data_IF_804323981294
#
_entry.id   IF_804323981294
#
_cell.length_a   1.000
_cell.length_b   1.000
_cell.length_c   1.000
_cell.angle_alpha   90.00
_cell.angle_beta   90.00
_cell.angle_gamma   90.00
#
_symmetry.space_group_name_H-M   'P 1'
#
loop_
_entity.id
_entity.type
_entity.pdbx_description
1 polymer ?
#
# COMPACT_ATOMS: atom_id res chain seq x y z
N UNK A 1 -18.55 25.63 -26.91
CA UNK A 1 -18.79 27.11 -25.82
C UNK A 1 -18.08 26.88 -24.67
N UNK A 2 -17.75 28.37 -24.31
CA UNK A 2 -16.62 28.19 -23.79
C UNK A 2 -16.92 27.36 -21.81
N UNK A 3 -15.56 27.33 -20.88
CA UNK A 3 -15.71 26.39 -20.19
C UNK A 3 -17.00 26.84 -19.16
N UNK A 4 -17.65 26.74 -18.18
CA UNK A 4 -19.05 26.13 -17.97
C UNK A 4 -18.09 28.13 -16.18
N UNK A 5 -19.08 29.07 -16.25
CA UNK A 5 -18.46 29.53 -15.34
C UNK A 5 -18.25 29.25 -13.72
N UNK A 6 -19.06 28.71 -13.00
CA UNK A 6 -18.73 27.61 -11.80
C UNK A 6 -17.30 26.53 -12.17
N UNK A 7 -16.71 25.99 -13.19
CA UNK A 7 -16.18 25.33 -13.54
C UNK A 7 -14.50 26.11 -13.55
N UNK A 8 -14.89 27.49 -14.08
CA UNK A 8 -13.27 27.67 -14.19
C UNK A 8 -12.26 27.92 -13.13
N UNK A 9 -12.35 28.21 -12.26
CA UNK A 9 -11.55 28.20 -11.34
C UNK A 9 -11.27 26.75 -10.72
N UNK A 10 -10.96 25.51 -11.10
CA UNK A 10 -11.45 24.18 -10.99
C UNK A 10 -9.37 23.93 -11.26
N UNK A 11 -8.76 23.11 -11.08
CA UNK A 11 -7.88 22.03 -10.90
C UNK A 11 -8.14 21.30 -11.89
N UNK A 12 -6.93 20.66 -12.79
CA UNK A 12 -7.34 18.97 -12.83
C UNK A 12 -5.95 18.44 -12.37
N UNK A 13 -6.01 16.99 -12.22
CA UNK A 13 -4.98 16.82 -11.09
C UNK A 13 -3.80 15.39 -12.02
N UNK A 14 -2.92 15.62 -12.15
CA UNK A 14 -1.86 14.39 -12.45
C UNK A 14 -1.04 13.64 -11.38
N UNK A 15 -1.37 12.90 -11.13
CA UNK A 15 -0.33 12.05 -9.64
C UNK A 15 0.53 11.34 -10.11
N UNK A 16 1.73 11.35 -9.58
CA UNK A 16 3.16 10.55 -9.99
C UNK A 16 4.02 10.17 -8.63
N UNK A 17 4.60 9.25 -9.07
CA UNK A 17 5.68 8.71 -7.62
C UNK A 17 6.53 10.42 -7.50
N UNK A 18 6.60 10.68 -6.52
CA UNK A 18 7.94 11.65 -6.13
C UNK A 18 9.23 11.24 -6.43
N UNK A 19 9.89 9.72 -6.98
CA UNK A 19 10.46 9.60 -7.34
C UNK A 19 11.09 9.43 -9.15
N UNK A 20 9.80 10.05 -9.43
CA UNK A 20 9.84 10.47 -11.02
C UNK A 20 9.99 11.66 -11.00
N UNK A 21 10.19 12.54 -10.05
CA UNK A 21 10.71 14.45 -10.46
C UNK A 21 11.60 14.83 -10.72
N UNK A 22 13.03 14.08 -10.71
CA UNK A 22 14.38 14.19 -11.59
C UNK A 22 14.05 14.18 -13.06
N UNK A 23 12.98 12.89 -13.53
CA UNK A 23 12.61 13.00 -14.62
C UNK A 23 11.66 14.31 -15.32
N UNK A 24 10.85 14.02 -14.08
CA UNK A 24 9.16 15.95 -14.46
C UNK A 24 10.20 16.94 -14.62
N UNK A 25 11.47 17.26 -13.91
CA UNK A 25 12.25 18.62 -14.15
C UNK A 25 12.99 19.11 -15.37
N UNK A 26 13.58 17.75 -15.84
CA UNK A 26 14.08 17.67 -17.17
C UNK A 26 13.09 18.02 -17.79
N UNK A 27 12.14 16.92 -18.21
CA UNK A 27 11.03 16.89 -19.07
C UNK A 27 9.64 17.12 -19.30
N UNK A 28 9.19 18.04 -18.60
CA UNK A 28 8.59 17.94 -18.17
C UNK A 28 6.93 16.77 -18.05
N UNK A 29 5.75 16.45 -17.68
CA UNK A 29 4.98 15.98 -17.39
C UNK A 29 5.50 15.03 -18.78
N UNK A 30 5.63 13.89 -19.44
CA UNK A 30 4.91 13.14 -20.79
C UNK A 30 4.24 12.37 -21.19
N UNK A 31 3.82 12.07 -21.89
CA UNK A 31 2.49 11.11 -22.13
C UNK A 31 3.56 9.77 -22.68
N UNK A 32 2.27 8.63 -22.28
CA UNK A 32 3.47 7.34 -22.30
C UNK A 32 3.90 6.90 -23.47
N UNK A 33 3.59 7.54 -24.76
CA UNK A 33 4.19 7.35 -25.78
C UNK A 33 5.86 7.79 -25.95
N UNK A 34 5.42 9.50 -25.31
CA UNK A 34 6.64 9.58 -25.48
C UNK A 34 7.94 9.75 -24.69
N UNK A 35 7.13 9.04 -23.03
CA UNK A 35 8.25 8.05 -22.19
C UNK A 35 8.66 7.34 -23.02
N UNK A 36 8.03 6.54 -23.37
CA UNK A 36 8.51 5.25 -24.55
C UNK A 36 9.47 5.24 -25.34
N UNK A 37 9.29 5.92 -26.49
CA UNK A 37 9.97 6.83 -27.04
C UNK A 37 11.43 7.36 -27.09
N UNK A 38 11.48 8.20 -25.79
CA UNK A 38 12.98 8.15 -24.96
C UNK A 38 13.37 7.78 -24.18
N UNK A 39 12.87 6.58 -24.19
CA UNK A 39 13.68 5.50 -22.85
C UNK A 39 13.53 5.96 -22.01
N UNK A 40 12.95 7.09 -21.62
CA UNK A 40 12.85 7.29 -19.99
C UNK A 40 12.31 6.59 -18.88
N UNK A 41 13.09 5.80 -18.00
CA UNK A 41 12.44 5.22 -17.18
C UNK A 41 11.61 5.96 -15.64
N UNK A 42 10.79 5.49 -15.25
CA UNK A 42 9.68 5.64 -14.30
C UNK A 42 9.69 4.74 -13.78
N UNK A 43 9.06 5.13 -11.87
CA UNK A 43 8.34 4.35 -11.50
C UNK A 43 6.77 4.28 -11.85
N UNK A 44 6.35 3.21 -12.35
CA UNK A 44 5.15 3.20 -12.50
C UNK A 44 4.03 2.71 -11.81
N UNK A 45 2.90 3.03 -11.53
CA UNK A 45 1.77 2.71 -10.52
C UNK A 45 0.67 2.36 -10.89
N UNK A 46 1.24 2.31 -12.81
CA UNK A 46 -0.11 1.92 -13.27
C UNK A 46 -0.48 0.27 -13.44
N UNK A 47 -1.70 0.27 -13.47
CA UNK A 47 -2.06 -1.47 -14.10
C UNK A 47 -1.40 -1.95 -15.95
N UNK A 48 -0.93 -2.83 -15.75
CA UNK A 48 -0.29 -3.57 -16.94
C UNK A 48 -1.64 -3.60 -18.12
N UNK A 49 -2.56 -4.39 -17.74
CA UNK A 49 -3.98 -4.23 -17.96
C UNK A 49 -4.76 -3.17 -19.03
N UNK A 50 -4.26 -2.15 -17.81
CA UNK A 50 -5.14 -0.75 -18.12
C UNK A 50 -3.76 -0.09 -19.11
N UNK A 51 -2.53 -0.16 -18.82
CA UNK A 51 -1.68 0.37 -20.26
C UNK A 51 -1.65 -0.15 -21.29
N UNK A 52 -2.55 -1.30 -21.67
CA UNK A 52 -2.65 -2.31 -22.79
C UNK A 52 -3.98 -1.58 -23.71
N UNK A 53 -4.61 -1.24 -22.76
CA UNK A 53 -6.08 -0.89 -23.27
C UNK A 53 -5.93 0.49 -23.50
N UNK A 54 -5.39 1.08 -23.02
CA UNK A 54 -5.15 3.00 -23.61
C UNK A 54 -3.94 2.84 -24.51
N UNK A 55 -2.74 1.92 -25.03
CA UNK A 55 -2.15 2.29 -26.18
C UNK A 55 -2.96 1.64 -27.55
N UNK A 56 -4.24 1.15 -27.16
CA UNK A 56 -5.45 0.79 -28.62
C UNK A 56 -6.03 1.73 -28.61
N UNK A 57 -6.67 1.90 -27.20
CA UNK A 57 -8.64 3.38 -27.30
C UNK A 57 -7.42 4.59 -28.19
N UNK A 58 -8.55 5.02 -29.34
CA UNK A 58 -8.11 5.71 -29.95
C UNK A 58 -9.00 7.34 -29.87
N UNK A 59 -8.75 8.04 -29.91
CA UNK A 59 -9.20 9.75 -29.23
C UNK A 59 -9.67 9.82 -30.47
N UNK A 60 -11.17 10.40 -31.04
CA UNK A 60 -11.74 10.83 -32.17
C UNK A 60 -11.78 12.06 -32.49
N UNK A 61 -11.34 12.27 -33.81
CA UNK A 61 -10.78 13.35 -34.02
C UNK A 61 -9.28 13.83 -33.65
N UNK A 62 -8.53 13.08 -33.18
CA UNK A 62 -7.27 13.42 -32.64
C UNK A 62 -6.24 13.01 -33.77
N UNK A 63 -6.55 12.93 -35.33
CA UNK A 63 -5.41 12.28 -36.33
C UNK A 63 -4.77 11.10 -36.20
N UNK A 64 -5.69 10.48 -35.30
CA UNK A 64 -4.94 8.91 -35.12
C UNK A 64 -4.56 8.75 -33.98
N UNK A 65 -4.13 10.13 -32.89
CA UNK A 65 -3.02 9.35 -32.01
C UNK A 65 -4.68 8.85 -30.70
N UNK A 66 -4.12 7.57 -30.11
CA UNK A 66 -4.37 7.09 -29.06
C UNK A 66 -4.55 8.11 -27.69
N UNK A 67 -4.63 7.39 -26.55
CA UNK A 67 -4.67 7.73 -24.85
C UNK A 67 -3.34 7.79 -24.26
N UNK A 68 -3.21 7.27 -24.79
CA UNK A 68 -1.27 7.16 -24.79
C UNK A 68 -0.50 8.30 -25.12
N UNK A 69 -0.96 9.03 -26.29
CA UNK A 69 -0.30 10.13 -26.58
C UNK A 69 -0.59 11.70 -26.12
N UNK A 70 -1.15 11.04 -25.02
CA UNK A 70 -1.80 11.95 -23.59
C UNK A 70 -1.87 12.24 -22.46
N UNK A 71 -0.97 13.42 -22.05
CA UNK A 71 -0.90 12.91 -20.31
C UNK A 71 -2.18 13.33 -19.81
N UNK A 72 -2.92 12.85 -19.54
CA UNK A 72 -4.04 12.13 -18.26
C UNK A 72 -4.43 13.04 -16.97
N UNK A 73 -5.22 13.70 -16.68
CA UNK A 73 -5.64 14.33 -15.62
C UNK A 73 -6.82 14.12 -15.47
N UNK A 74 -6.70 13.72 -14.09
CA UNK A 74 -8.20 13.92 -13.14
C UNK A 74 -8.86 15.32 -12.94
N UNK A 75 -10.50 15.04 -12.72
CA UNK A 75 -11.24 15.85 -12.50
C UNK A 75 -10.92 15.68 -11.31
N UNK A 76 -11.35 14.37 -10.39
CA UNK A 76 -11.15 14.57 -9.18
C UNK A 76 -10.01 14.25 -8.46
N UNK A 77 -9.77 14.89 -7.04
CA UNK A 77 -8.38 14.96 -6.39
C UNK A 77 -7.80 13.18 -5.50
N UNK A 78 -8.48 12.27 -5.90
CA UNK A 78 -8.64 10.92 -5.75
C UNK A 78 -9.42 10.10 -6.22
N UNK A 79 -8.69 8.93 -6.80
CA UNK A 79 -9.09 8.14 -7.55
C UNK A 79 -9.36 7.04 -6.88
N UNK A 80 -10.05 6.25 -7.62
CA UNK A 80 -10.63 4.19 -7.60
C UNK A 80 -9.20 3.90 -7.36
N UNK A 81 -8.34 4.15 -8.86
CA UNK A 81 -7.62 3.67 -9.06
C UNK A 81 -6.29 3.76 -8.31
N UNK A 82 -5.76 5.15 -7.82
CA UNK A 82 -5.18 5.26 -6.70
C UNK A 82 -5.51 3.95 -5.41
N UNK A 83 -7.02 3.92 -4.95
CA UNK A 83 -7.12 3.07 -3.80
C UNK A 83 -6.47 1.53 -4.32
N UNK A 84 -6.67 1.13 -5.37
CA UNK A 84 -6.18 -0.06 -5.83
C UNK A 84 -4.50 -0.30 -6.19
N UNK A 85 -4.59 0.68 -6.19
CA UNK A 85 -2.68 0.75 -6.70
C UNK A 85 -2.44 0.54 -5.23
N UNK A 86 -3.00 1.15 -3.91
CA UNK A 86 -2.33 1.09 -2.28
C UNK A 86 -3.05 -0.33 -2.10
N UNK A 87 -3.71 -0.90 -2.38
CA UNK A 87 -4.38 -2.19 -2.21
C UNK A 87 -3.20 -3.34 -2.31
N UNK A 88 -2.19 -2.75 -3.30
CA UNK A 88 -1.35 -3.84 -3.67
C UNK A 88 -0.35 -3.97 -2.89
N UNK A 89 0.11 -2.94 -1.73
CA UNK A 89 0.83 -2.79 -0.53
C UNK A 89 1.97 -2.90 -1.14
N UNK A 90 2.39 -2.11 -2.53
CA UNK A 90 3.72 -1.80 -3.39
C UNK A 90 4.01 -0.57 -3.22
N UNK A 91 3.34 0.19 -2.85
CA UNK A 91 3.77 1.82 -3.31
C UNK A 91 2.96 2.26 -1.87
N UNK A 92 4.36 3.14 -1.08
CA UNK A 92 4.24 4.24 -0.18
C UNK A 92 3.09 5.23 -0.76
N UNK A 93 1.91 5.21 -0.41
CA UNK A 93 0.89 6.86 -0.71
C UNK A 93 2.20 7.96 -0.46
N UNK A 94 2.56 8.22 0.71
CA UNK A 94 3.41 9.23 0.87
C UNK A 94 4.23 9.81 0.26
N UNK A 95 4.54 8.82 -1.33
CA UNK A 95 5.50 9.26 -2.19
C UNK A 95 4.78 9.57 -3.42
N UNK A 96 3.38 9.48 -3.05
CA UNK A 96 2.64 10.17 -4.57
C UNK A 96 1.93 11.52 -4.12
N UNK A 97 2.33 12.17 -5.47
CA UNK A 97 2.73 13.52 -5.60
C UNK A 97 1.72 14.02 -6.60
N UNK A 98 0.79 15.30 -6.64
CA UNK A 98 0.32 15.73 -7.46
C UNK A 98 0.68 16.68 -8.30
N UNK A 99 0.52 16.78 -9.72
CA UNK A 99 0.70 18.23 -9.98
C UNK A 99 -0.90 19.04 -10.48
N UNK A 100 -0.93 20.33 -10.24
CA UNK A 100 -2.35 20.66 -10.59
C UNK A 100 -2.41 21.67 -11.64
N UNK A 101 -3.31 21.39 -12.38
CA UNK A 101 -3.43 22.50 -13.79
C UNK A 101 -4.49 22.93 -14.09
N UNK A 102 -4.32 24.55 -13.72
CA UNK A 102 -6.00 25.32 -14.58
C UNK A 102 -6.66 24.30 -15.60
N UNK A 103 -8.18 24.05 -14.99
CA UNK A 103 -8.83 23.50 -15.86
C UNK A 103 -9.26 24.41 -17.65
N UNK A 104 -8.48 25.60 -17.48
CA UNK A 104 -8.49 26.56 -18.31
C UNK A 104 -7.23 26.19 -19.59
N UNK A 105 -6.51 25.06 -19.16
CA UNK A 105 -5.79 24.47 -20.61
C UNK A 105 -6.44 23.61 -21.23
N UNK A 106 -7.81 23.21 -20.93
CA UNK A 106 -8.94 22.88 -22.27
C UNK A 106 -8.96 23.66 -23.48
N UNK A 107 -9.25 24.54 -23.02
CA UNK A 107 -9.21 26.09 -24.21
C UNK A 107 -7.73 26.67 -24.60
N UNK A 108 -6.83 26.65 -23.44
CA UNK A 108 -5.43 27.47 -23.85
C UNK A 108 -4.67 27.12 -25.00
N UNK A 109 -5.15 25.07 -25.22
CA UNK A 109 -3.51 24.57 -25.46
C UNK A 109 -4.47 23.89 -26.62
N UNK A 110 -4.23 23.66 -28.08
CA UNK A 110 -5.12 23.05 -29.12
C UNK A 110 -5.08 21.54 -29.12
N UNK A 111 -5.61 20.88 -29.48
CA UNK A 111 -5.88 19.44 -29.47
C UNK A 111 -6.04 18.95 -27.89
N UNK A 112 -6.55 19.40 -26.77
CA UNK A 112 -6.83 18.51 -25.40
C UNK A 112 -8.41 18.41 -25.46
N UNK A 113 -8.36 17.55 -25.24
CA UNK A 113 -9.53 16.23 -25.14
C UNK A 113 -10.03 16.32 -23.49
N UNK A 114 -11.23 16.10 -22.97
CA UNK A 114 -12.11 15.79 -22.00
C UNK A 114 -13.08 14.30 -22.29
N UNK A 115 -12.92 13.80 -21.02
CA UNK A 115 -13.80 12.36 -21.34
C UNK A 115 -15.15 12.46 -20.43
N UNK A 116 -15.99 11.72 -20.37
CA UNK A 116 -17.54 11.85 -19.44
C UNK A 116 -17.46 10.55 -18.67
N UNK A 117 -15.99 9.39 -18.77
CA UNK A 117 -15.69 8.32 -17.88
C UNK A 117 -14.29 7.69 -18.09
N UNK A 118 -13.86 7.08 -17.27
CA UNK A 118 -12.56 6.57 -17.50
C UNK A 118 -12.00 6.28 -18.88
N UNK A 119 -11.05 6.54 -19.32
CA UNK A 119 -10.20 6.26 -20.66
C UNK A 119 -9.88 4.89 -20.34
N UNK A 120 -10.03 4.22 -20.41
CA UNK A 120 -9.57 2.39 -20.01
C UNK A 120 -10.77 1.56 -19.60
N UNK A 121 -11.39 1.90 -20.50
CA UNK A 121 -12.42 0.90 -20.00
C UNK A 121 -12.70 0.21 -21.36
N UNK A 122 -13.51 -0.81 -21.27
CA UNK A 122 -13.68 -1.71 -23.11
C UNK A 122 -14.30 -1.44 -24.26
N UNK A 123 -15.11 -0.56 -23.75
CA UNK A 123 -15.89 0.29 -24.69
C UNK A 123 -15.49 1.92 -24.29
N UNK A 124 -15.59 2.55 -25.45
CA UNK A 124 -14.71 3.64 -24.92
C UNK A 124 -15.58 4.89 -24.46
N UNK A 125 -15.34 5.48 -23.96
CA UNK A 125 -15.67 6.83 -22.96
C UNK A 125 -16.04 7.87 -24.08
N UNK A 126 -17.18 8.97 -23.82
CA UNK A 126 -17.16 10.07 -24.99
C UNK A 126 -16.01 10.34 -24.53
N UNK A 127 -15.61 11.24 -26.14
CA UNK A 127 -14.34 12.45 -26.29
C UNK A 127 -15.11 13.79 -26.52
N UNK A 128 -14.45 14.51 -25.85
CA UNK A 128 -15.06 16.02 -25.91
C UNK A 128 -14.10 16.76 -26.36
N UNK A 129 -13.86 17.59 -27.89
CA UNK A 129 -12.95 18.43 -27.98
C UNK A 129 -13.11 19.71 -27.13
N UNK A 130 -12.25 20.99 -27.17
CA UNK A 130 -12.52 22.04 -26.50
C UNK A 130 -13.35 22.74 -26.90
N UNK A 131 -13.64 22.63 -28.22
CA UNK A 131 -15.19 23.39 -28.65
C UNK A 131 -16.26 22.73 -27.81
N UNK A 132 -16.98 21.90 -27.48
CA UNK A 132 -17.67 21.18 -26.86
C UNK A 132 -17.16 22.07 -25.17
N UNK A 133 -16.50 22.71 -24.90
CA UNK A 133 -16.08 22.54 -23.31
C UNK A 133 -17.61 23.02 -22.48
N UNK A 134 -18.82 23.29 -22.85
CA UNK A 134 -20.08 23.19 -22.38
C UNK A 134 -20.45 22.01 -21.53
N UNK A 135 -19.86 20.85 -22.42
CA UNK A 135 -20.28 19.18 -21.80
C UNK A 135 -19.48 19.34 -20.50
N UNK A 136 -18.74 19.84 -20.14
CA UNK A 136 -17.98 19.53 -19.12
C UNK A 136 -19.54 19.80 -17.49
N UNK A 137 -20.41 20.58 -17.98
CA UNK A 137 -21.97 20.72 -16.96
C UNK A 137 -22.43 19.49 -17.19
N UNK A 138 -22.26 18.08 -18.07
CA UNK A 138 -22.82 17.27 -17.83
C UNK A 138 -22.44 15.67 -17.62
N UNK A 139 -20.67 15.92 -16.67
CA UNK A 139 -20.04 15.37 -15.74
C UNK A 139 -20.68 15.17 -14.31
N UNK A 140 -20.67 13.47 -14.02
CA UNK A 140 -21.25 13.41 -12.64
C UNK A 140 -20.13 14.21 -11.68
N UNK A 141 -20.51 15.23 -11.69
CA UNK A 141 -19.51 16.19 -10.39
C UNK A 141 -19.81 15.84 -8.88
N UNK A 142 -20.95 14.85 -8.68
CA UNK A 142 -21.11 14.17 -7.69
C UNK A 142 -19.93 13.50 -7.42
N UNK A 143 -20.02 12.51 -8.17
CA UNK A 143 -19.71 11.56 -7.81
C UNK A 143 -17.87 12.10 -8.32
N UNK A 144 -18.02 12.70 -8.59
CA UNK A 144 -16.12 13.42 -9.08
C UNK A 144 -15.59 13.80 -7.53
N UNK A 145 -16.46 14.75 -6.74
CA UNK A 145 -16.33 15.48 -5.85
C UNK A 145 -16.53 14.48 -4.55
N UNK A 146 -16.87 13.45 -4.71
CA UNK A 146 -17.08 12.13 -3.74
C UNK A 146 -15.73 11.92 -3.12
N UNK A 147 -16.05 11.88 -1.62
CA UNK A 147 -14.77 11.56 -0.68
C UNK A 147 -15.30 10.40 -0.31
N UNK A 148 -16.07 9.35 -0.97
CA UNK A 148 -16.70 8.01 -0.71
C UNK A 148 -14.99 7.16 -0.98
N UNK A 149 -15.16 5.77 -0.83
CA UNK A 149 -14.30 5.11 -0.83
C UNK A 149 -14.62 3.64 -1.58
N UNK A 150 -16.41 3.72 -1.27
CA UNK A 150 -16.87 2.67 -2.63
C UNK A 150 -17.61 3.12 -3.62
N UNK A 151 -17.80 2.83 -4.69
CA UNK A 151 -18.78 2.94 -5.49
C UNK A 151 -19.21 1.52 -6.21
N UNK A 152 -20.38 2.12 -7.10
CA UNK A 152 -20.77 1.25 -8.48
C UNK A 152 -19.67 1.39 -9.60
N UNK A 153 -19.82 0.32 -10.10
CA UNK A 153 -19.03 0.09 -11.02
C UNK A 153 -19.00 1.30 -12.22
N UNK A 154 -20.41 1.98 -12.67
CA UNK A 154 -20.68 3.18 -13.04
C UNK A 154 -20.02 4.14 -12.71
N UNK A 155 -20.04 4.42 -11.46
CA UNK A 155 -19.80 6.01 -10.44
C UNK A 155 -18.04 5.84 -10.63
N UNK A 156 -17.68 4.25 -10.65
CA UNK A 156 -16.27 4.22 -10.30
C UNK A 156 -15.38 4.82 -11.61
N UNK A 157 -15.98 4.87 -12.67
CA UNK A 157 -15.65 5.05 -14.12
C UNK A 157 -16.02 6.39 -14.59
N UNK A 158 -17.11 7.63 -14.11
CA UNK A 158 -17.60 8.73 -14.27
C UNK A 158 -17.03 9.60 -12.94
N UNK A 159 -16.58 9.10 -11.93
CA UNK A 159 -15.67 9.62 -10.91
C UNK A 159 -13.72 9.86 -11.73
N UNK A 160 -13.45 8.84 -12.53
CA UNK A 160 -12.82 8.71 -13.36
C UNK A 160 -12.24 9.16 -14.27
N UNK A 161 -13.37 10.31 -14.86
CA UNK A 161 -13.52 11.17 -16.06
C UNK A 161 -12.06 11.93 -16.01
N UNK A 162 -11.60 12.35 -17.55
CA UNK A 162 -10.42 12.72 -17.54
C UNK A 162 -10.25 14.00 -18.39
N UNK A 163 -9.09 14.60 -18.73
CA UNK A 163 -8.62 15.70 -19.16
C UNK A 163 -7.34 15.11 -19.99
N UNK A 164 -7.12 15.06 -20.87
CA UNK A 164 -6.42 14.38 -21.84
C UNK A 164 -5.32 15.90 -22.56
N UNK A 165 -4.07 16.00 -22.06
CA UNK A 165 -3.59 17.00 -22.57
C UNK A 165 -2.03 16.52 -24.06
N UNK A 166 -1.94 16.92 -24.92
CA UNK A 166 -1.30 15.55 -25.79
C UNK A 166 -0.10 16.12 -25.56
N UNK A 167 0.92 15.39 -25.68
CA UNK A 167 2.15 14.79 -25.92
C UNK A 167 2.63 15.09 -24.30
N UNK A 168 2.72 16.73 -23.93
CA UNK A 168 3.85 16.88 -23.01
C UNK A 168 2.52 18.35 -21.92
N UNK A 169 2.91 18.24 -20.80
CA UNK A 169 2.81 19.64 -19.96
C UNK A 169 3.95 20.32 -19.43
N UNK A 170 4.45 21.49 -19.45
CA UNK A 170 5.46 22.24 -18.65
C UNK A 170 5.24 22.50 -17.51
N UNK A 171 6.20 22.32 -16.84
CA UNK A 171 6.28 23.05 -15.67
C UNK A 171 5.83 24.48 -15.39
N UNK A 172 5.78 24.94 -15.78
CA UNK A 172 5.39 26.82 -15.97
C UNK A 172 3.36 26.30 -15.96
N UNK A 173 2.97 24.96 -16.78
CA UNK A 173 1.70 25.24 -16.78
C UNK A 173 1.18 24.56 -15.58
N UNK A 174 1.98 24.16 -14.37
CA UNK A 174 1.61 23.74 -13.00
C UNK A 174 1.33 24.85 -11.84
N UNK A 175 0.19 25.14 -11.75
CA UNK A 175 0.10 25.70 -10.72
C UNK A 175 0.59 25.50 -9.32
N UNK A 176 0.43 24.13 -8.79
CA UNK A 176 0.66 24.00 -7.17
C UNK A 176 1.23 22.82 -7.70
N UNK A 177 1.61 22.17 -6.57
CA UNK A 177 2.21 20.29 -6.51
C UNK A 177 1.47 20.08 -5.05
N UNK A 178 0.28 19.10 -4.84
CA UNK A 178 0.10 18.21 -3.71
C UNK A 178 0.80 17.74 -3.40
N UNK A 179 1.22 17.87 -2.11
CA UNK A 179 2.34 16.76 -1.48
C UNK A 179 1.37 16.36 0.15
N UNK A 180 2.09 14.95 0.12
CA UNK A 180 1.33 14.58 1.96
C UNK A 180 1.55 15.56 3.09
N UNK A 181 2.44 15.61 3.45
CA UNK A 181 2.70 16.14 4.47
C UNK A 181 3.94 17.28 4.69
N UNK A 182 4.29 18.04 5.00
CA UNK A 182 5.55 19.02 5.48
C UNK A 182 6.93 18.35 4.81
N UNK A 183 6.90 17.26 5.57
CA UNK A 183 8.44 16.56 5.36
C UNK A 183 8.61 16.00 4.01
N UNK A 184 7.72 15.35 3.12
CA UNK A 184 7.59 15.02 1.58
C UNK A 184 7.68 16.54 1.01
N UNK A 185 6.81 17.55 1.55
CA UNK A 185 7.43 18.97 0.77
C UNK A 185 8.50 19.49 0.78
N UNK A 186 9.67 19.81 2.08
CA UNK A 186 10.69 19.47 2.16
C UNK A 186 11.63 18.91 0.80
N UNK A 187 11.51 17.49 0.74
CA UNK A 187 11.62 16.58 0.07
C UNK A 187 11.82 17.28 -1.01
N UNK A 188 10.40 17.41 -1.55
CA UNK A 188 10.07 17.55 -3.40
C UNK A 188 11.06 18.76 -3.69
N UNK A 189 11.08 20.28 -2.62
CA UNK A 189 12.07 21.50 -2.62
C UNK A 189 13.02 20.91 -3.01
N UNK A 190 13.98 20.14 -2.30
CA UNK A 190 15.15 20.09 -2.57
C UNK A 190 15.33 19.17 -3.95
N UNK A 191 14.72 18.62 -4.12
CA UNK A 191 14.86 17.71 -5.82
C UNK A 191 14.70 18.73 -6.85
N UNK A 192 13.57 19.67 -6.56
CA UNK A 192 13.99 21.22 -7.65
C UNK A 192 14.62 22.34 -7.69
N UNK A 193 15.24 22.45 -6.54
CA UNK A 193 16.56 22.85 -6.34
C UNK A 193 17.86 22.64 -6.71
N UNK A 194 17.92 20.87 -6.61
CA UNK A 194 19.14 20.32 -7.36
C UNK A 194 19.01 20.35 -8.58
N UNK A 195 17.57 20.16 -9.50
CA UNK A 195 17.84 20.48 -10.84
C UNK A 195 17.81 21.67 -11.12
N UNK A 196 18.00 22.86 -10.41
CA UNK A 196 18.13 24.45 -11.18
C UNK A 196 17.24 25.09 -11.58
N UNK A 197 15.68 24.46 -11.04
CA UNK A 197 14.26 24.52 -11.52
C UNK A 197 13.38 25.23 -10.37
N UNK A 198 12.54 26.61 -10.88
CA UNK A 198 11.50 27.38 -9.54
C UNK A 198 10.78 25.95 -9.19
N UNK A 199 10.69 25.57 -7.97
CA UNK A 199 9.43 24.83 -7.27
C UNK A 199 8.36 25.49 -7.76
N UNK A 200 7.28 24.84 -7.95
CA UNK A 200 5.65 25.45 -7.90
C UNK A 200 5.73 25.54 -6.95
N UNK A 201 4.08 25.86 -6.18
CA UNK A 201 3.92 26.22 -4.82
C UNK A 201 3.36 24.49 -4.24
N UNK A 202 4.10 24.43 -3.31
CA UNK A 202 4.12 23.28 -2.23
C UNK A 202 1.76 23.56 -2.09
N UNK A 203 1.36 22.68 -1.98
CA UNK A 203 0.07 22.21 -1.01
C UNK A 203 -0.17 21.61 -0.15
N UNK A 204 -0.46 21.31 0.74
CA UNK A 204 -0.52 19.90 1.85
C UNK A 204 -2.48 19.83 2.06
N UNK A 205 -2.75 18.90 1.66
CA UNK A 205 -4.16 18.51 0.99
C UNK A 205 -4.60 16.98 1.10
N UNK A 206 -5.28 16.92 2.31
CA UNK A 206 -5.22 15.39 2.39
C UNK A 206 -6.75 15.23 2.12
N UNK A 207 -7.33 15.44 1.47
CA UNK A 207 -8.79 15.20 0.26
C UNK A 207 -8.13 14.62 -0.98
N UNK A 208 -6.78 14.28 -1.21
CA UNK A 208 -6.37 13.84 -2.38
C UNK A 208 -5.52 12.24 -1.86
N UNK A 209 -5.80 11.87 -0.66
CA UNK A 209 -5.65 11.02 -0.24
C UNK A 209 -6.42 9.74 0.65
N UNK A 210 -6.01 8.94 0.81
CA UNK A 210 -6.50 7.78 1.65
C UNK A 210 -5.72 7.38 3.16
N UNK A 211 -6.19 8.22 3.62
CA UNK A 211 -5.71 8.24 5.41
C UNK A 211 -6.16 7.37 5.72
N UNK A 212 -5.90 6.79 6.88
CA UNK A 212 -6.21 5.34 8.19
C UNK A 212 -6.80 6.25 9.11
N UNK A 213 -8.09 5.52 8.97
CA UNK A 213 -9.29 5.70 9.77
C UNK A 213 -9.81 6.28 11.39
N UNK A 214 -8.89 5.52 11.52
CA UNK A 214 -8.15 5.35 13.05
C UNK A 214 -7.10 6.33 13.49
N UNK A 215 -6.14 6.38 12.57
CA UNK A 215 -5.06 7.80 12.59
C UNK A 215 -5.23 8.17 11.27
N UNK A 216 -5.19 9.24 11.33
CA UNK A 216 -5.25 10.18 9.79
C UNK A 216 -3.71 10.55 9.57
N UNK A 217 -2.76 10.57 10.50
CA UNK A 217 -1.22 10.83 10.27
C UNK A 217 -0.29 9.78 9.58
N UNK A 218 -1.38 8.54 9.30
CA UNK A 218 -0.97 7.14 8.69
C UNK A 218 -1.81 7.66 7.07
N UNK A 219 -0.90 6.44 6.13
CA UNK A 219 -1.71 5.85 4.94
C UNK A 219 -2.53 4.55 5.53
N UNK A 220 -3.74 4.83 4.50
CA UNK A 220 -4.48 3.73 4.80
C UNK A 220 -4.22 2.19 5.05
N UNK A 221 -2.73 2.53 3.94
CA UNK A 221 -1.72 1.20 4.02
C UNK A 221 -0.56 1.54 3.88
N UNK A 222 0.51 1.09 4.67
CA UNK A 222 1.44 0.95 5.38
C UNK A 222 2.45 0.33 4.15
N UNK A 223 2.92 1.63 3.42
CA UNK A 223 3.51 0.44 2.23
C UNK A 223 5.04 0.02 2.51
N UNK A 224 5.78 -0.71 1.54
CA UNK A 224 6.99 -1.43 2.11
C UNK A 224 8.27 -0.18 2.45
N UNK A 225 8.22 0.49 2.06
CA UNK A 225 9.27 1.42 2.63
C UNK A 225 8.85 2.37 4.03
N UNK A 226 7.79 2.49 4.57
CA UNK A 226 7.90 2.75 5.39
C UNK A 226 7.42 1.51 6.60
N UNK A 227 6.90 0.31 6.36
CA UNK A 227 6.80 -0.91 7.14
C UNK A 227 8.45 -1.63 7.56
N UNK A 228 9.50 -1.39 6.07
CA UNK A 228 10.63 -1.64 6.79
C UNK A 228 11.41 -1.27 7.32
N UNK A 229 11.05 0.43 7.24
CA UNK A 229 11.46 1.27 8.26
C UNK A 229 11.41 1.55 9.64
N UNK A 230 10.10 1.50 10.21
CA UNK A 230 9.37 0.67 11.38
C UNK A 230 9.82 -0.50 11.87
N UNK A 231 9.78 -1.33 11.45
CA UNK A 231 10.61 -2.40 11.67
C UNK A 231 12.16 -2.58 11.87
N UNK A 232 13.00 -1.91 11.31
CA UNK A 232 14.27 -1.41 11.71
C UNK A 232 14.56 -0.73 13.36
N UNK A 233 13.55 0.35 12.74
CA UNK A 233 13.27 1.30 14.01
C UNK A 233 13.70 0.38 15.18
N UNK A 234 12.33 -0.69 15.03
CA UNK A 234 11.63 -1.19 16.61
C UNK A 234 12.90 -2.01 16.95
N UNK A 235 13.50 -2.76 15.96
CA UNK A 235 14.82 -3.75 16.04
C UNK A 235 15.48 -2.63 16.77
N UNK A 236 16.27 -1.71 17.02
CA UNK A 236 17.53 -1.12 17.13
C UNK A 236 17.02 -0.23 18.55
N UNK A 237 15.22 0.26 18.52
CA UNK A 237 14.93 0.17 19.84
C UNK A 237 14.94 -0.29 21.34
N UNK A 238 14.39 -1.74 20.54
CA UNK A 238 14.30 -3.07 21.43
C UNK A 238 15.78 -3.48 21.64
N UNK A 239 16.70 -3.25 20.98
CA UNK A 239 18.34 -3.51 21.37
C UNK A 239 19.08 -2.51 22.16
N UNK A 240 18.44 -1.18 22.10
CA UNK A 240 19.24 -0.36 22.81
C UNK A 240 18.49 0.09 24.14
N UNK A 241 17.39 -0.68 24.23
CA UNK A 241 16.32 -0.36 25.45
C UNK A 241 16.38 -2.08 26.07
N UNK A 242 17.29 -2.20 27.64
CA UNK A 242 17.04 -3.14 28.34
C UNK A 242 16.39 -2.85 29.27
N UNK A 243 15.51 -3.61 29.93
CA UNK A 243 15.02 -3.49 30.97
C UNK A 243 15.70 -4.24 32.33
N UNK A 244 15.91 -3.61 33.47
CA UNK A 244 16.27 -4.04 35.01
C UNK A 244 15.69 -5.79 35.05
N UNK A 245 14.66 -5.30 34.87
CA UNK A 245 13.20 -6.37 35.00
C UNK A 245 12.27 -6.98 34.07
N UNK A 246 12.19 -7.97 33.89
CA UNK A 246 11.61 -8.47 33.05
C UNK A 246 10.23 -9.68 33.55
N UNK A 247 9.47 -9.97 32.82
CA UNK A 247 8.03 -10.61 33.56
C UNK A 247 8.62 -12.00 33.15
N UNK A 248 9.21 -12.07 31.71
CA UNK A 248 9.78 -13.22 31.75
C UNK A 248 10.88 -13.20 30.72
N UNK A 249 12.43 -14.43 31.98
CA UNK A 249 13.71 -14.46 31.14
C UNK A 249 13.59 -15.23 30.16
N UNK A 250 12.81 -15.51 29.30
CA UNK A 250 13.23 -16.31 28.13
C UNK A 250 11.61 -15.97 26.86
N UNK A 251 12.15 -16.29 25.75
CA UNK A 251 11.24 -16.86 24.85
C UNK A 251 9.59 -18.14 25.23
N UNK A 252 10.78 -19.04 26.07
CA UNK A 252 10.34 -20.77 26.75
C UNK A 252 9.20 -20.32 27.40
N UNK A 253 9.57 -19.18 28.92
CA UNK A 253 9.16 -19.09 29.72
C UNK A 253 7.85 -18.18 29.62
N UNK A 254 7.40 -17.24 28.31
CA UNK A 254 6.63 -16.54 27.95
C UNK A 254 5.57 -17.74 27.24
N UNK A 255 5.96 -18.72 26.48
CA UNK A 255 5.36 -19.60 26.20
C UNK A 255 4.75 -20.47 27.17
N UNK A 256 5.64 -21.05 28.11
CA UNK A 256 4.95 -21.41 29.14
C UNK A 256 4.22 -21.01 29.62
N UNK A 257 4.15 -19.47 30.17
CA UNK A 257 2.76 -19.16 30.66
C UNK A 257 1.57 -18.57 30.18
N UNK A 258 1.73 -18.40 28.61
CA UNK A 258 0.62 -18.19 27.73
C UNK A 258 0.23 -19.37 27.23
N UNK A 259 0.62 -20.03 27.37
CA UNK A 259 -0.03 -21.97 26.98
C UNK A 259 -1.12 -22.32 28.32
N UNK A 260 -0.56 -21.60 29.59
CA UNK A 260 -1.19 -21.96 30.78
C UNK A 260 -2.54 -20.71 31.00
N UNK A 261 -2.48 -19.89 30.39
CA UNK A 261 -3.35 -18.61 30.45
C UNK A 261 -2.56 -17.32 29.21
N UNK A 262 -3.63 -17.73 28.05
CA UNK A 262 -3.50 -16.61 26.59
C UNK A 262 -3.24 -15.47 26.96
N UNK A 263 -3.39 -14.69 28.26
CA UNK A 263 -3.64 -13.21 29.10
C UNK A 263 -2.18 -12.88 29.75
N UNK A 264 -1.70 -13.87 29.67
CA UNK A 264 0.04 -13.80 29.94
C UNK A 264 0.88 -13.01 29.42
N UNK A 265 0.13 -12.27 28.46
CA UNK A 265 0.76 -10.80 27.31
C UNK A 265 -0.57 -10.37 27.78
N UNK A 266 -0.23 -8.46 27.74
CA UNK A 266 -1.33 -8.06 27.74
C UNK A 266 -2.05 -7.86 25.98
N UNK A 267 -0.87 -8.15 25.24
CA UNK A 267 -1.91 -7.90 23.72
C UNK A 267 -2.33 -9.00 23.62
N UNK A 268 -2.01 -10.02 23.94
CA UNK A 268 -3.02 -11.21 23.94
C UNK A 268 -4.39 -11.37 24.48
N UNK A 269 -4.38 -10.69 25.50
CA UNK A 269 -6.22 -10.09 26.29
C UNK A 269 -6.58 -9.17 25.32
N UNK A 270 -5.98 -8.24 24.51
CA UNK A 270 -6.63 -7.18 23.99
C UNK A 270 -6.96 -7.82 22.74
N UNK A 271 -6.74 -9.11 22.20
CA UNK A 271 -7.78 -9.35 21.28
C UNK A 271 -8.30 -10.35 21.07
N UNK A 272 -8.24 -10.99 22.88
CA UNK A 272 -8.80 -12.42 23.13
C UNK A 272 -10.39 -11.86 23.14
N UNK A 273 -11.64 -12.78 22.24
CA UNK A 273 -12.81 -12.46 22.24
C UNK A 273 -12.98 -11.24 21.31
N UNK A 274 -11.79 -10.81 20.36
CA UNK A 274 -12.53 -9.70 19.62
C UNK A 274 -12.94 -10.22 18.03
N UNK A 275 -14.33 -10.56 17.86
CA UNK A 275 -14.96 -10.98 16.79
C UNK A 275 -15.27 -10.11 15.36
N UNK A 276 -15.22 -10.62 14.59
CA UNK A 276 -15.48 -10.09 13.40
C UNK A 276 -16.14 -11.12 12.45
N UNK A 277 -16.97 -10.28 11.35
CA UNK A 277 -17.97 -10.86 10.47
C UNK A 277 -17.59 -10.58 9.34
N UNK A 278 -16.36 -10.11 8.48
CA UNK A 278 -15.48 -10.05 7.33
C UNK A 278 -15.30 -11.20 6.99
N UNK A 279 -14.90 -11.48 5.47
CA UNK A 279 -13.95 -12.43 5.08
C UNK A 279 -14.22 -14.21 5.35
N UNK A 280 -13.48 -15.06 5.59
CA UNK A 280 -13.64 -16.53 5.81
C UNK A 280 -13.72 -16.43 7.37
N UNK A 281 -13.85 -15.80 8.40
CA UNK A 281 -13.20 -15.71 9.72
C UNK A 281 -14.79 -16.23 10.43
N UNK A 282 -14.49 -17.09 11.06
CA UNK A 282 -15.56 -17.72 11.79
C UNK A 282 -15.59 -17.93 13.09
N UNK A 283 -14.25 -17.68 13.73
CA UNK A 283 -13.49 -17.05 14.81
C UNK A 283 -13.16 -16.22 15.73
N UNK A 284 -12.95 -15.34 17.05
CA UNK A 284 -12.65 -14.55 17.27
C UNK A 284 -11.36 -14.53 17.12
N UNK A 285 -10.32 -13.34 16.99
CA UNK A 285 -8.96 -13.02 16.63
C UNK A 285 -8.18 -14.11 17.72
N UNK A 286 -8.20 -13.90 18.96
CA UNK A 286 -7.40 -14.89 19.80
C UNK A 286 -7.41 -16.31 19.76
N UNK A 287 -8.97 -16.86 19.24
CA UNK A 287 -9.06 -18.17 19.03
C UNK A 287 -8.39 -18.14 17.72
N UNK A 288 -8.47 -17.96 16.71
CA UNK A 288 -7.52 -17.91 15.33
C UNK A 288 -5.81 -17.89 15.69
N UNK A 289 -5.79 -16.74 16.34
CA UNK A 289 -3.70 -16.79 16.80
C UNK A 289 -3.40 -18.41 17.68
N UNK A 290 -4.50 -19.02 18.53
CA UNK A 290 -3.95 -20.19 19.17
C UNK A 290 -4.03 -21.03 18.21
N UNK A 291 -4.82 -20.95 17.01
CA UNK A 291 -5.10 -21.95 16.13
C UNK A 291 -3.97 -22.01 15.36
N UNK A 292 -3.07 -21.14 14.96
CA UNK A 292 -2.35 -20.58 14.18
C UNK A 292 -1.47 -21.45 14.93
N UNK A 293 -0.71 -20.96 15.90
CA UNK A 293 0.29 -21.47 17.36
C UNK A 293 0.00 -23.27 17.14
N UNK A 294 -1.02 -23.44 17.11
CA UNK A 294 -1.10 -25.36 16.95
C UNK A 294 -0.77 -25.71 15.14
N UNK A 295 -1.01 -25.26 14.41
CA UNK A 295 -0.80 -25.58 13.49
C UNK A 295 0.38 -25.11 13.03
N UNK A 296 1.27 -24.42 13.10
CA UNK A 296 2.89 -24.33 12.97
C UNK A 296 3.79 -25.12 13.67
N UNK A 297 3.25 -26.11 15.01
CA UNK A 297 3.79 -26.74 15.65
C UNK A 297 3.93 -28.06 14.98
N UNK A 298 2.82 -28.62 13.92
CA UNK A 298 2.39 -29.49 12.98
C UNK A 298 3.17 -29.40 11.48
N UNK A 299 4.11 -28.38 11.39
CA UNK A 299 4.25 -28.17 10.11
C UNK A 299 5.68 -28.56 9.86
N UNK A 300 6.20 -29.24 8.82
CA UNK A 300 7.65 -29.69 8.48
C UNK A 300 8.86 -28.69 8.58
N UNK A 301 8.69 -27.24 8.47
CA UNK A 301 9.04 -26.50 8.81
C UNK A 301 9.78 -26.15 9.83
N UNK A 302 8.74 -26.56 10.97
CA UNK A 302 8.93 -26.16 12.60
C UNK A 302 9.50 -27.31 13.09
N UNK A 303 9.36 -28.98 12.60
CA UNK A 303 10.47 -29.60 13.03
C UNK A 303 11.70 -29.54 12.57
N UNK A 304 12.10 -29.15 11.71
CA UNK A 304 13.89 -28.64 11.10
C UNK A 304 14.29 -28.03 11.83
N UNK A 305 13.74 -26.88 12.62
CA UNK A 305 13.83 -25.91 13.42
C UNK A 305 15.07 -25.80 14.65
N UNK A 306 15.70 -25.33 14.75
CA UNK A 306 16.33 -25.48 16.12
C UNK A 306 15.22 -25.46 17.72
N UNK A 307 15.48 -25.60 18.37
CA UNK A 307 14.76 -25.14 19.76
C UNK A 307 14.02 -24.12 20.29
N UNK A 308 15.52 -23.07 20.01
CA UNK A 308 15.63 -21.83 20.01
C UNK A 308 14.32 -20.82 18.72
N UNK A 309 14.77 -21.29 17.83
CA UNK A 309 13.81 -20.77 16.49
C UNK A 309 12.16 -21.25 16.68
N UNK A 310 11.91 -22.87 17.16
CA UNK A 310 10.75 -23.29 17.27
C UNK A 310 9.73 -22.56 18.55
N UNK A 311 10.48 -22.04 19.41
CA UNK A 311 9.95 -20.80 20.38
C UNK A 311 9.48 -19.85 19.75
N UNK A 312 10.67 -19.26 19.14
CA UNK A 312 10.10 -18.06 18.63
C UNK A 312 9.35 -17.92 17.56
N UNK A 313 9.17 -19.20 17.00
CA UNK A 313 7.99 -19.04 15.60
C UNK A 313 6.83 -19.46 16.48
N UNK A 314 6.75 -20.62 18.00
CA UNK A 314 5.28 -20.33 18.67
C UNK A 314 5.25 -19.10 19.22
N UNK A 315 6.00 -18.18 19.47
CA UNK A 315 5.67 -17.01 19.92
C UNK A 315 4.84 -16.15 19.06
N UNK A 316 5.67 -15.90 17.87
CA UNK A 316 5.37 -14.92 17.13
C UNK A 316 3.91 -15.39 16.05
N UNK A 317 3.49 -17.29 16.05
CA UNK A 317 2.44 -17.15 15.40
C UNK A 317 1.08 -16.89 16.90
N UNK A 318 1.56 -16.95 18.08
CA UNK A 318 0.27 -16.67 19.40
C UNK A 318 0.80 -14.61 18.92
N UNK A 319 1.43 -14.00 18.51
CA UNK A 319 1.87 -12.72 18.25
C UNK A 319 1.46 -11.66 16.69
N UNK A 320 1.39 -13.16 16.18
CA UNK A 320 0.96 -12.52 14.73
C UNK A 320 -0.35 -11.43 14.44
N UNK A 321 -1.28 -11.65 15.22
CA UNK A 321 -2.28 -10.23 14.93
C UNK A 321 -2.71 -9.84 16.04
N UNK A 322 -1.86 -9.63 17.04
CA UNK A 322 -1.76 -8.32 17.80
C UNK A 322 -2.09 -7.09 17.59
N UNK A 323 -1.27 -6.73 16.46
CA UNK A 323 -1.79 -5.41 16.11
C UNK A 323 -3.40 -5.01 15.44
N UNK A 324 -4.39 -6.13 15.18
CA UNK A 324 -5.56 -6.28 15.67
C UNK A 324 -6.23 -5.81 16.63
N UNK A 325 -5.55 -6.07 17.73
CA UNK A 325 -5.97 -5.06 19.17
C UNK A 325 -6.08 -3.56 19.53
N UNK A 326 -6.12 -2.99 20.44
CA UNK A 326 -7.05 -3.93 21.44
C UNK A 326 -8.48 -3.27 20.97
N UNK A 327 -9.44 -4.31 21.27
CA UNK A 327 -10.73 -4.63 20.95
C UNK A 327 -11.37 -3.27 21.19
N UNK A 328 -11.11 -2.83 22.11
CA UNK A 328 -11.62 -1.36 22.69
C UNK A 328 -11.76 -0.40 21.61
N UNK A 329 -10.74 -0.35 20.72
CA UNK A 329 -10.23 0.29 19.72
C UNK A 329 -11.73 -0.02 18.67
N UNK A 330 -12.18 -0.86 18.32
CA UNK A 330 -13.44 -1.08 17.60
C UNK A 330 -14.92 -0.84 18.05
N UNK A 331 -15.67 -0.29 17.08
CA UNK A 331 -17.18 -0.08 17.86
C UNK A 331 -17.70 -1.38 18.02
N UNK A 332 -18.28 -1.74 19.64
CA UNK A 332 -18.99 -2.55 20.22
C UNK A 332 -17.82 -3.55 20.44
N UNK A 333 -16.57 -3.75 20.64
CA UNK A 333 -15.59 -4.55 20.27
C UNK A 333 -15.57 -5.30 19.29
N UNK A 334 -15.95 -5.25 18.27
CA UNK A 334 -16.28 -5.66 16.61
C UNK A 334 -15.34 -4.94 15.84
N UNK A 335 -14.77 -5.95 14.96
CA UNK A 335 -14.79 -5.75 13.81
C UNK A 335 -15.41 -6.05 12.24
N UNK A 336 -15.61 -5.60 12.21
CA UNK A 336 -17.05 -4.83 10.74
C UNK A 336 -16.21 -5.06 9.03
N UNK A 337 -14.65 -4.96 9.60
CA UNK A 337 -13.73 -4.81 8.45
C UNK A 337 -12.42 -5.02 8.49
N UNK A 338 -11.58 -5.78 7.52
CA UNK A 338 -9.98 -6.01 7.58
C UNK A 338 -9.41 -4.61 8.57
N UNK A 339 -8.50 -4.69 9.00
CA UNK A 339 -7.34 -3.87 9.63
C UNK A 339 -6.26 -4.18 8.70
N UNK A 340 -5.69 -3.30 7.77
CA UNK A 340 -4.93 -3.16 6.73
C UNK A 340 -3.43 -2.78 7.20
N UNK A 341 -3.60 -2.05 8.16
CA UNK A 341 -2.55 -1.86 8.82
C UNK A 341 -1.86 -2.34 10.44
N UNK A 342 -2.65 -3.42 10.24
CA UNK A 342 -2.56 -4.30 12.15
C UNK A 342 -1.15 -4.65 11.23
N UNK A 343 -0.19 -5.04 10.79
CA UNK A 343 1.40 -5.15 10.89
C UNK A 343 1.75 -3.80 11.52
N UNK A 344 1.78 -2.47 10.96
CA UNK A 344 2.19 -1.55 11.42
C UNK A 344 1.47 -1.62 12.96
N UNK A 345 0.51 -1.59 13.49
CA UNK A 345 -0.41 -1.37 14.95
C UNK A 345 0.98 -2.47 15.60
N UNK A 346 0.75 -3.54 15.34
CA UNK A 346 1.88 -4.71 16.05
C UNK A 346 3.46 -4.02 16.37
N UNK A 347 3.71 -3.33 15.96
CA UNK A 347 5.39 -2.09 15.59
C UNK A 347 5.75 -1.64 17.27
N UNK A 348 4.91 -0.88 17.88
CA UNK A 348 4.75 -0.32 18.81
C UNK A 348 4.60 -1.57 20.09
N UNK A 349 3.47 -2.56 19.89
CA UNK A 349 3.38 -3.41 20.78
C UNK A 349 4.53 -4.49 21.16
N UNK A 350 4.90 -4.55 20.20
CA UNK A 350 6.31 -5.56 20.34
C UNK A 350 7.64 -5.01 20.83
N UNK A 351 7.81 -3.48 20.51
CA UNK A 351 8.42 -2.85 21.52
C UNK A 351 8.20 -3.13 22.82
N UNK A 352 6.91 -2.89 23.20
CA UNK A 352 6.55 -2.76 24.35
C UNK A 352 6.74 -4.21 24.97
N UNK A 353 6.69 -5.96 24.69
CA UNK A 353 6.58 -7.11 24.96
C UNK A 353 8.16 -7.30 24.78
N UNK A 354 9.01 -6.99 23.94
CA UNK A 354 10.28 -7.07 24.25
C UNK A 354 11.33 -6.11 24.65
N UNK A 355 10.66 -4.97 25.21
CA UNK A 355 11.15 -4.12 26.15
C UNK A 355 11.02 -4.17 27.83
N UNK A 356 9.76 -5.22 27.93
CA UNK A 356 9.25 -5.26 29.84
C UNK A 356 8.52 -6.50 30.01
N UNK A 357 8.13 -7.50 29.20
CA UNK A 357 7.43 -8.77 29.01
C UNK A 357 8.54 -9.57 28.83
N UNK A 358 9.42 -9.78 28.01
CA UNK A 358 10.06 -10.95 27.45
C UNK A 358 11.97 -10.02 27.62
N UNK A 359 12.48 -10.66 28.66
CA UNK A 359 13.80 -10.76 28.48
C UNK A 359 15.01 -11.93 28.00
N UNK A 360 15.98 -11.78 28.25
CA UNK A 360 17.19 -12.88 27.81
C UNK A 360 17.35 -12.72 26.29
N UNK A 361 17.05 -12.27 25.03
CA UNK A 361 16.81 -12.22 24.10
C UNK A 361 17.99 -11.59 22.97
N UNK A 362 18.78 -12.42 22.26
CA UNK A 362 19.76 -12.03 21.69
C UNK A 362 19.47 -11.14 20.46
N UNK A 363 20.04 -10.55 19.62
CA UNK A 363 19.81 -9.11 18.34
C UNK A 363 19.27 -10.60 17.07
N UNK A 364 20.06 -11.59 16.90
CA UNK A 364 18.40 -12.30 16.20
C UNK A 364 17.58 -12.73 16.73
N UNK A 365 17.02 -13.00 17.80
CA UNK A 365 15.59 -13.31 18.10
C UNK A 365 15.03 -12.11 17.77
N UNK A 366 15.02 -11.06 18.40
CA UNK A 366 14.75 -9.50 18.50
C UNK A 366 14.48 -8.88 16.74
N UNK A 367 14.89 -9.67 16.02
CA UNK A 367 14.97 -8.98 14.54
C UNK A 367 13.80 -9.96 13.90
N UNK A 368 14.43 -11.64 14.46
CA UNK A 368 13.31 -12.02 14.07
C UNK A 368 11.67 -12.55 14.47
N UNK A 369 11.27 -11.82 15.45
CA UNK A 369 10.37 -11.94 16.26
C UNK A 369 9.72 -10.88 15.84
N UNK A 370 10.13 -9.54 15.50
CA UNK A 370 9.57 -8.35 14.89
C UNK A 370 9.36 -8.64 13.92
N UNK A 371 10.37 -9.39 12.77
CA UNK A 371 9.75 -9.48 11.43
C UNK A 371 8.83 -10.70 10.75
N UNK A 372 8.82 -11.53 12.04
CA UNK A 372 7.68 -13.02 11.58
C UNK A 372 6.09 -12.32 12.18
N UNK A 373 6.01 -11.59 13.10
CA UNK A 373 5.16 -10.74 13.18
C UNK A 373 4.70 -9.27 12.24
N UNK A 374 5.65 -8.49 12.08
CA UNK A 374 5.02 -7.58 10.54
C UNK A 374 5.19 -7.89 9.36
N UNK A 375 5.73 -9.30 9.26
CA UNK A 375 5.29 -9.82 7.73
C UNK A 375 4.47 -10.86 7.86
N UNK A 376 3.70 -11.08 8.90
CA UNK A 376 3.01 -12.52 8.79
C UNK A 376 1.95 -12.73 7.40
N UNK A 377 1.68 -11.29 7.06
CA UNK A 377 0.65 -11.41 5.96
C UNK A 377 1.07 -11.68 4.16
N UNK A 378 3.00 -11.53 4.32
CA UNK A 378 3.54 -11.13 3.23
C UNK A 378 3.47 -12.38 2.12
N UNK A 379 3.68 -13.07 2.61
CA UNK A 379 3.58 -14.79 1.51
C UNK A 379 2.42 -14.77 1.08
N UNK A 380 1.54 -14.48 1.81
CA UNK A 380 -0.58 -14.60 0.89
C UNK A 380 -0.25 -13.47 0.15
N UNK A 381 -0.12 -12.80 0.63
CA UNK A 381 0.00 -11.36 -0.43
C UNK A 381 0.86 -11.46 -2.14
N UNK A 382 1.86 -11.52 -1.57
CA UNK A 382 3.09 -12.34 -2.89
C UNK A 382 2.24 -13.30 -3.54
N UNK A 383 1.75 -14.08 -2.95
CA UNK A 383 1.01 -15.31 -4.15
C UNK A 383 -0.31 -14.98 -4.36
N UNK A 384 -1.10 -14.81 -3.68
CA UNK A 384 -2.68 -13.96 -4.15
C UNK A 384 -3.05 -12.80 -4.85
N UNK A 385 -2.30 -11.59 -4.34
CA UNK A 385 -2.94 -10.31 -4.21
C UNK A 385 -1.65 -9.24 -5.26
N UNK A 386 -0.87 -9.74 -6.06
CA UNK A 386 -0.02 -9.24 -6.40
C UNK A 386 1.37 -8.40 -5.81
N UNK A 387 1.90 -8.49 -4.11
CA UNK A 387 2.30 -7.96 -3.43
C UNK A 387 4.12 -8.35 -3.94
N UNK A 388 4.70 -7.32 -4.41
CA UNK A 388 6.07 -7.78 -5.00
C UNK A 388 6.77 -9.05 -4.28
N UNK A 389 7.54 -9.52 -4.60
CA UNK A 389 8.65 -10.59 -3.89
C UNK A 389 9.81 -10.36 -3.47
N UNK A 390 10.30 -8.93 -3.99
CA UNK A 390 11.37 -8.45 -3.58
C UNK A 390 11.30 -8.32 -2.13
N UNK A 391 9.92 -7.39 -2.09
CA UNK A 391 10.07 -7.41 -0.24
C UNK A 391 10.65 -8.12 0.61
N UNK A 392 9.97 -10.02 0.40
CA UNK A 392 10.17 -10.47 1.27
C UNK A 392 11.96 -10.98 1.50
N UNK A 393 12.57 -11.07 -0.35
CA UNK A 393 14.28 -11.24 -0.24
C UNK A 393 14.97 -10.24 0.94
N UNK A 394 14.06 -8.99 0.61
CA UNK A 394 14.92 -7.47 1.59
C UNK A 394 15.03 -7.50 2.93
N UNK A 395 14.08 -8.76 3.03
CA UNK A 395 13.92 -8.93 4.66
C UNK A 395 14.34 -10.53 5.38
N UNK A 396 14.66 -11.43 4.41
CA UNK A 396 14.88 -12.40 4.79
C UNK A 396 16.42 -12.82 4.89
N UNK A 397 16.92 -13.05 5.62
CA UNK A 397 18.77 -12.85 6.14
C UNK A 397 19.14 -14.73 5.92
N UNK A 398 18.34 -15.52 6.58
CA UNK A 398 18.88 -17.05 6.82
C UNK A 398 17.55 -18.04 6.41
N UNK A 399 18.02 -19.18 6.08
CA UNK A 399 16.99 -20.12 5.73
C UNK A 399 15.93 -20.46 7.03
N UNK A 400 16.60 -20.12 7.68
CA UNK A 400 15.55 -20.27 9.15
C UNK A 400 14.57 -19.22 8.90
N UNK A 401 14.77 -18.08 8.12
CA UNK A 401 14.08 -16.75 8.37
C UNK A 401 12.91 -17.09 7.38
N UNK A 402 13.04 -17.95 6.14
CA UNK A 402 12.37 -18.13 5.00
C UNK A 402 11.54 -19.48 5.64
N UNK A 403 12.11 -19.98 5.88
CA UNK A 403 11.14 -21.63 6.87
C UNK A 403 10.52 -20.87 7.65
N UNK A 404 10.34 -19.98 8.56
CA UNK A 404 9.37 -19.69 9.73
C UNK A 404 8.66 -18.81 9.11
N UNK A 405 8.87 -17.75 7.81
CA UNK A 405 7.65 -17.09 7.62
C UNK A 405 7.06 -17.98 6.78
N UNK A 406 7.60 -19.11 5.53
CA UNK A 406 6.64 -19.54 5.16
C UNK A 406 5.52 -20.91 6.05
N UNK A 407 6.40 -21.12 7.56
CA UNK A 407 5.16 -21.94 8.24
C UNK A 407 4.14 -21.27 8.92
N UNK A 408 4.59 -19.88 9.20
CA UNK A 408 3.56 -19.04 9.65
C UNK A 408 2.83 -18.65 8.77
N UNK A 409 2.86 -18.37 7.46
CA UNK A 409 1.88 -17.93 6.49
C UNK A 409 0.88 -19.14 6.26
N UNK A 410 1.41 -20.12 5.80
CA UNK A 410 0.84 -21.25 5.49
C UNK A 410 0.06 -21.94 6.56
N UNK A 411 0.38 -21.44 7.79
CA UNK A 411 -0.40 -21.90 8.94
C UNK A 411 -1.65 -20.65 9.14
N UNK A 412 -1.68 -19.85 8.96
CA UNK A 412 -2.31 -18.54 8.73
C UNK A 412 -3.43 -18.94 8.16
N UNK A 413 -2.89 -18.91 6.79
CA UNK A 413 -3.67 -19.30 5.25
C UNK A 413 -4.28 -20.61 5.98
N UNK A 414 -4.09 -21.55 6.28
CA UNK A 414 -5.10 -22.66 6.30
C UNK A 414 -5.80 -22.61 7.17
N UNK A 415 -5.78 -21.93 8.17
CA UNK A 415 -6.70 -21.64 9.42
C UNK A 415 -7.71 -20.77 9.26
N UNK A 416 -7.62 -20.36 7.93
CA UNK A 416 -8.70 -19.12 7.62
C UNK A 416 -9.56 -19.69 6.37
N UNK A 417 -8.63 -20.66 5.51
CA UNK A 417 -9.53 -21.10 4.35
C UNK A 417 -8.71 -21.93 3.76
N UNK A 418 -9.53 -23.23 3.64
CA UNK A 418 -8.88 -24.29 2.85
C UNK A 418 -8.64 -24.25 1.34
N UNK A 419 -9.43 -23.19 0.41
CA UNK A 419 -9.50 -23.37 -0.53
C UNK A 419 -8.28 -22.32 -1.01
N UNK A 420 -8.34 -21.15 -0.20
CA UNK A 420 -6.92 -20.36 -0.76
C UNK A 420 -5.99 -21.19 -0.05
N UNK A 421 -5.57 -21.71 1.16
CA UNK A 421 -4.61 -22.66 1.47
C UNK A 421 -4.00 -23.47 -0.35
N UNK A 422 -5.00 -24.00 -1.01
CA UNK A 422 -4.56 -24.97 -1.59
C UNK A 422 -4.66 -24.24 -3.11
N UNK A 423 -4.74 -23.12 -3.07
CA UNK A 423 -4.89 -22.50 -4.44
C UNK A 423 -3.09 -21.33 -4.24
N UNK A 424 -2.84 -21.18 -3.09
CA UNK A 424 -1.42 -20.47 -2.70
C UNK A 424 -0.18 -21.04 -2.18
N UNK A 425 -0.38 -22.52 -1.69
CA UNK A 425 0.32 -23.04 -1.74
C UNK A 425 1.87 -23.42 -2.80
N UNK A 426 1.76 -23.79 -3.62
CA UNK A 426 2.75 -23.86 -4.46
C UNK A 426 3.51 -23.25 -4.55
N UNK A 427 2.60 -21.50 -4.61
CA UNK A 427 3.61 -20.31 -5.31
C UNK A 427 4.09 -19.54 -4.11
N UNK A 428 3.69 -19.86 -2.64
CA UNK A 428 4.42 -19.99 -1.40
C UNK A 428 5.83 -20.71 -1.66
N UNK A 429 5.85 -21.96 -2.11
CA UNK A 429 6.59 -23.21 -2.15
C UNK A 429 7.78 -22.83 -3.19
N UNK A 430 7.22 -22.04 -4.16
CA UNK A 430 8.48 -21.75 -5.23
C UNK A 430 9.19 -20.45 -4.91
N UNK A 431 8.32 -19.42 -3.89
CA UNK A 431 9.32 -18.29 -3.20
C UNK A 431 10.02 -18.57 -2.15
N UNK A 432 9.70 -19.74 -1.76
CA UNK A 432 10.93 -20.20 -0.76
C UNK A 432 12.14 -20.73 -1.43
N UNK A 433 11.63 -21.76 -2.53
CA UNK A 433 12.72 -22.36 -3.35
C UNK A 433 14.02 -20.91 -3.64
N UNK A 434 12.88 -20.03 -4.26
CA UNK A 434 13.53 -18.79 -4.87
C UNK A 434 14.50 -17.95 -4.19
N UNK A 435 14.07 -17.91 -2.59
CA UNK A 435 14.76 -16.62 -1.88
C UNK A 435 15.55 -17.79 -1.15
N UNK A 436 15.80 -19.26 -0.91
CA UNK A 436 17.10 -20.25 -0.54
C UNK A 436 17.89 -20.08 -1.48
N UNK A 437 17.89 -20.14 -2.82
CA UNK A 437 18.46 -19.73 -3.76
C UNK A 437 19.05 -18.55 -3.97
N UNK A 438 18.68 -17.34 -3.92
CA UNK A 438 19.31 -16.11 -3.36
C UNK A 438 20.34 -15.94 -2.40
N UNK A 439 19.76 -16.54 -1.13
CA UNK A 439 21.04 -16.62 0.00
C UNK A 439 22.17 -17.12 -0.15
N UNK A 440 22.04 -18.30 -1.37
CA UNK A 440 22.54 -19.13 -1.65
C UNK A 440 24.03 -18.70 -2.89
N UNK A 441 23.49 -17.23 -3.22
CA UNK A 441 23.95 -17.06 -4.39
C UNK A 441 23.53 -17.58 -5.86
N UNK A 442 22.58 -18.47 -5.77
CA UNK A 442 22.48 -19.31 -7.17
C UNK A 442 21.68 -18.53 -7.64
#
# INVERSE_FOLDING_TARGET
MPIPAALRSRYVYHFTSAHNLASVIQHGLLCTNAKKENKITHVDVANVGIQGRRSKMLVPGAAGKCVHDFVPFYFAQKTPMQLAVLNKKNVDQEFIIYFAVPISILEARPGVYFTDASANTEDPPSFYPAAESDKLEGLNWGAIDSAKWKYSDEERHQKMAELLVPDYVSLDEVEYIVVWNKTIGEEVKEVFKAGGVRCPRIEYNQWHYYPDMQDKRFSFITGPYFLKMYFQNAVDSILRCKSERYKFGSVSDALTAIRKGFEAIKELTDIDGLQSNYGPHKDDVGTHSRRVAGLVKKSNEYSRLSKRNQDILELSAYLHDIGKGPKSRWPNCYMDKPDNNHARKSIPMLERIFKEDIGGLSDDEVRKLVMLVTYDDLLGDIAANGRDKQQFFDIAQSEDDVNMLVALSQADISSLNMFWFISTQGAIGSLRNEAIAKLKGV
#
